data_IF_735229172498
#
_entry.id   IF_735229172498
#
_cell.length_a   1.000
_cell.length_b   1.000
_cell.length_c   1.000
_cell.angle_alpha   90.00
_cell.angle_beta   90.00
_cell.angle_gamma   90.00
#
_symmetry.space_group_name_H-M   'P 1'
#
loop_
_entity.id
_entity.type
_entity.pdbx_description
1 polymer ?
#
# COMPACT_ATOMS: atom_id res chain seq x y z
N UNK A 1 -3.44 -5.34 17.21
CA UNK A 1 -4.05 -5.00 15.87
C UNK A 1 -5.19 -5.62 15.40
N UNK A 2 -6.11 -5.60 14.83
CA UNK A 2 -6.96 -6.26 14.10
C UNK A 2 -6.44 -6.68 12.76
N UNK A 3 -6.51 -7.82 12.13
CA UNK A 3 -6.27 -8.19 11.26
C UNK A 3 -6.87 -9.65 10.67
N UNK A 4 -7.30 -9.55 8.87
CA UNK A 4 -8.00 -10.10 8.33
C UNK A 4 -6.99 -10.87 7.77
N UNK A 5 -7.18 -12.93 8.48
CA UNK A 5 -6.41 -13.55 7.78
C UNK A 5 -6.66 -14.65 7.07
N UNK A 6 -6.38 -14.97 6.36
CA UNK A 6 -6.89 -15.56 4.89
C UNK A 6 -6.06 -16.05 4.02
N UNK A 7 -6.33 -17.57 3.94
CA UNK A 7 -5.22 -18.67 3.29
C UNK A 7 -4.17 -19.20 3.64
N UNK A 8 -3.65 -19.89 3.10
CA UNK A 8 -2.52 -20.92 3.89
C UNK A 8 -0.88 -20.59 3.28
N UNK A 9 -0.20 -20.87 4.13
CA UNK A 9 1.35 -20.77 3.13
C UNK A 9 2.15 -19.77 3.68
N UNK A 10 3.11 -19.02 2.64
CA UNK A 10 4.17 -18.06 3.16
C UNK A 10 3.32 -17.01 3.60
N UNK A 11 3.84 -15.94 5.04
CA UNK A 11 3.33 -14.81 5.30
C UNK A 11 2.94 -13.78 3.95
N UNK A 12 2.32 -13.02 3.81
CA UNK A 12 2.05 -12.15 3.18
C UNK A 12 1.21 -10.38 3.57
N UNK A 13 1.89 -9.65 4.01
CA UNK A 13 1.41 -8.57 5.08
C UNK A 13 1.29 -7.87 3.95
N UNK A 14 -0.11 -7.31 4.00
CA UNK A 14 -0.78 -6.04 3.52
C UNK A 14 -0.84 -4.86 4.39
N UNK A 15 -0.89 -3.80 4.11
CA UNK A 15 -0.63 -2.36 4.80
C UNK A 15 -1.57 -1.76 4.00
N UNK A 16 -2.71 -1.00 4.30
CA UNK A 16 -3.49 0.11 3.48
C UNK A 16 -3.12 1.53 3.78
N UNK A 17 -3.77 2.61 3.11
CA UNK A 17 -3.13 3.47 3.28
C UNK A 17 -3.95 4.50 3.81
N UNK A 18 -3.91 6.15 4.55
CA UNK A 18 -3.75 6.80 5.46
C UNK A 18 -5.52 7.19 5.28
N UNK A 19 -6.07 6.69 6.48
CA UNK A 19 -8.31 7.31 6.12
C UNK A 19 -8.80 5.95 6.20
N UNK A 20 -8.47 4.79 5.30
CA UNK A 20 -8.99 4.41 4.62
C UNK A 20 -8.46 2.97 5.97
N UNK A 21 -9.11 1.90 5.52
CA UNK A 21 -9.00 0.30 6.27
C UNK A 21 -8.32 -0.87 5.34
N UNK A 22 -8.23 -2.23 5.80
CA UNK A 22 -7.93 -3.46 4.81
C UNK A 22 -8.60 -3.43 3.79
N UNK A 23 -10.04 -2.99 4.02
CA UNK A 23 -10.60 -3.10 3.00
C UNK A 23 -10.43 -2.84 1.40
N UNK A 24 -9.66 -1.73 1.35
CA UNK A 24 -8.96 -0.81 0.44
C UNK A 24 -8.60 -2.10 -0.25
N UNK A 25 -7.43 -3.14 0.13
CA UNK A 25 -6.48 -4.14 -0.24
C UNK A 25 -7.36 -4.95 -0.80
N UNK A 26 -8.37 -5.53 -0.73
CA UNK A 26 -9.35 -6.44 -0.71
C UNK A 26 -9.80 -6.71 -2.16
N UNK A 27 -10.10 -5.65 -2.70
CA UNK A 27 -9.96 -6.04 -4.41
C UNK A 27 -8.50 -7.20 -5.00
N UNK A 28 -7.77 -7.03 -4.72
CA UNK A 28 -6.55 -8.02 -4.45
C UNK A 28 -6.72 -9.14 -4.57
N UNK A 29 -7.16 -9.34 -3.35
CA UNK A 29 -7.12 -10.62 -3.12
C UNK A 29 -7.32 -12.03 -4.39
N UNK A 30 -8.29 -12.16 -4.85
CA UNK A 30 -8.02 -13.04 -6.18
C UNK A 30 -6.85 -13.13 -6.66
N UNK A 31 -6.31 -12.35 -6.87
CA UNK A 31 -5.04 -12.11 -7.50
C UNK A 31 -3.81 -12.63 -6.93
N UNK A 32 -4.04 -12.36 -5.58
CA UNK A 32 -2.99 -12.99 -4.91
C UNK A 32 -3.24 -14.52 -4.10
N UNK A 33 -4.65 -14.89 -4.02
CA UNK A 33 -4.94 -16.29 -3.77
C UNK A 33 -4.04 -16.95 -5.12
N UNK A 34 -4.66 -16.34 -6.39
CA UNK A 34 -4.31 -17.35 -7.98
C UNK A 34 -2.95 -17.32 -7.68
N UNK A 35 -1.69 -16.58 -7.18
CA UNK A 35 -0.48 -16.75 -7.35
C UNK A 35 -0.01 -17.16 -6.47
N UNK A 36 -0.55 -18.49 -5.80
CA UNK A 36 0.14 -19.12 -4.63
C UNK A 36 -0.30 -19.33 -3.91
N UNK A 37 0.33 -20.10 -2.81
CA UNK A 37 0.34 -20.68 -1.05
C UNK A 37 0.72 -19.39 -0.88
N UNK A 38 -0.30 -18.32 -0.32
CA UNK A 38 -0.27 -17.02 0.82
C UNK A 38 -0.92 -16.98 1.87
N UNK A 39 -0.22 -16.91 2.76
CA UNK A 39 -0.87 -16.51 4.34
C UNK A 39 -1.21 -15.22 4.03
N UNK A 40 -2.30 -14.76 3.72
CA UNK A 40 -2.86 -12.88 3.18
C UNK A 40 -3.24 -12.32 4.66
N UNK A 41 -2.42 -10.90 4.89
CA UNK A 41 -2.61 -11.25 6.59
C UNK A 41 -2.80 -9.07 6.40
N UNK A 42 -4.15 -8.88 6.53
CA UNK A 42 -4.33 -7.51 6.12
C UNK A 42 -4.76 -6.93 7.44
N UNK A 43 -3.93 -5.69 7.49
CA UNK A 43 -3.75 -5.27 8.52
C UNK A 43 -4.42 -3.66 8.74
N UNK A 44 -5.80 -3.68 9.46
CA UNK A 44 -6.21 -2.68 9.92
C UNK A 44 -4.97 -1.80 11.14
N UNK A 45 -4.42 -0.32 10.27
CA UNK A 45 -3.39 0.10 10.95
C UNK A 45 -3.91 0.97 12.46
N UNK A 46 -3.24 1.08 13.08
CA UNK A 46 -3.73 2.05 14.52
C UNK A 46 -4.01 2.61 13.96
N UNK A 47 -5.23 3.43 14.68
CA UNK A 47 -6.50 4.60 14.56
C UNK A 47 -7.26 4.24 13.57
N UNK A 48 -6.98 3.36 12.70
CA UNK A 48 -7.92 2.93 11.41
C UNK A 48 -8.79 1.46 11.41
N UNK A 49 -9.94 1.63 10.67
CA UNK A 49 -10.80 0.72 10.56
C UNK A 49 -11.36 0.50 12.30
N UNK A 50 -10.74 -1.05 12.98
CA UNK A 50 -11.25 -1.81 13.74
C UNK A 50 -9.86 -1.98 15.05
N UNK A 51 -9.00 -1.12 14.38
CA UNK A 51 -7.72 -1.24 15.23
C UNK A 51 -7.65 -0.18 16.40
N UNK A 52 -7.59 0.30 17.57
CA UNK A 52 -7.33 1.16 18.28
C UNK A 52 -6.02 2.59 17.93
N UNK A 53 -6.28 3.25 18.63
CA UNK A 53 -4.80 4.14 18.14
C UNK A 53 -3.58 3.71 19.23
N UNK A 54 -4.22 3.54 20.48
CA UNK A 54 -3.53 2.91 21.56
C UNK A 54 -2.16 4.22 21.84
N UNK A 55 -1.08 3.52 22.11
CA UNK A 55 -0.15 4.63 22.67
C UNK A 55 0.69 5.13 21.36
N UNK A 56 0.03 4.66 19.69
CA UNK A 56 0.80 5.44 18.79
C UNK A 56 0.49 6.84 18.58
N UNK A 57 1.26 7.86 18.25
CA UNK A 57 1.43 9.09 18.08
C UNK A 57 2.10 10.14 17.07
N UNK A 58 2.88 8.65 16.21
CA UNK A 58 3.92 9.37 15.09
C UNK A 58 3.54 8.25 13.34
N UNK A 59 4.20 8.36 13.21
CA UNK A 59 4.40 6.96 11.68
C UNK A 59 5.46 6.62 12.36
N UNK A 60 6.85 6.63 13.19
CA UNK A 60 7.55 5.72 13.41
C UNK A 60 6.87 4.86 14.57
N UNK A 61 6.26 5.71 15.71
CA UNK A 61 5.56 4.33 16.39
C UNK A 61 4.59 3.55 15.97
N UNK A 62 4.00 3.98 15.00
CA UNK A 62 3.14 3.05 13.84
C UNK A 62 3.42 2.02 13.26
N UNK A 63 5.09 2.53 12.90
CA UNK A 63 5.73 1.46 11.92
C UNK A 63 6.39 0.49 13.42
N UNK A 64 6.62 0.88 13.98
CA UNK A 64 7.24 -0.04 15.58
C UNK A 64 6.07 -1.44 15.72
N UNK A 65 4.87 -0.63 15.78
CA UNK A 65 3.71 -0.93 16.34
C UNK A 65 2.86 -2.22 15.29
N UNK A 66 3.15 -1.96 14.19
CA UNK A 66 3.35 -2.98 12.97
C UNK A 66 4.61 -4.15 12.85
N UNK A 67 5.28 -3.76 13.20
CA UNK A 67 6.94 -4.27 13.39
C UNK A 67 6.87 -5.32 14.74
N UNK A 68 5.93 -4.78 16.04
CA UNK A 68 5.66 -5.79 16.84
C UNK A 68 4.58 -7.08 16.66
N UNK A 69 3.85 -6.43 15.77
CA UNK A 69 2.43 -7.23 15.33
C UNK A 69 2.98 -8.41 14.50
N UNK A 70 3.44 -7.90 13.47
CA UNK A 70 4.09 -9.19 12.65
C UNK A 70 4.83 -9.87 13.42
N UNK A 71 5.91 -9.63 14.41
CA UNK A 71 6.60 -10.44 15.30
C UNK A 71 5.63 -11.29 15.94
N UNK A 72 4.50 -10.69 16.52
CA UNK A 72 3.64 -12.15 17.24
C UNK A 72 2.64 -12.92 16.37
N UNK A 73 2.76 -12.52 15.00
CA UNK A 73 1.89 -13.15 14.04
C UNK A 73 2.72 -14.57 13.38
N UNK A 74 3.79 -13.65 13.09
CA UNK A 74 5.01 -14.45 11.62
C UNK A 74 6.18 -15.55 12.67
N UNK A 75 6.45 -14.50 13.88
CA UNK A 75 7.97 -14.79 14.17
C UNK A 75 8.97 -14.11 13.46
N UNK A 76 9.75 -15.10 13.17
CA UNK A 76 11.02 -15.02 12.65
C UNK A 76 10.77 -15.86 10.99
N UNK A 77 9.71 -16.53 11.01
CA UNK A 77 9.02 -17.26 9.06
C UNK A 77 9.76 -15.87 8.35
N UNK A 78 10.05 -15.83 7.18
CA UNK A 78 10.88 -15.11 5.95
C UNK A 78 8.75 -14.68 5.40
N UNK A 79 8.43 -13.31 5.21
CA UNK A 79 7.64 -12.84 4.32
C UNK A 79 7.56 -11.94 3.66
N UNK A 80 6.80 -11.85 3.21
CA UNK A 80 6.22 -10.70 1.33
C UNK A 80 5.79 -9.50 2.18
N UNK A 81 6.08 -8.20 1.76
CA UNK A 81 5.08 -7.14 1.92
C UNK A 81 4.48 -6.52 0.82
N UNK A 82 3.21 -5.46 0.84
CA UNK A 82 2.78 -4.99 0.12
C UNK A 82 1.80 -3.81 1.18
N UNK A 83 2.66 -2.72 0.43
CA UNK A 83 2.18 -1.15 1.12
C UNK A 83 1.20 -0.16 -0.09
N UNK A 84 0.12 0.31 0.32
CA UNK A 84 -0.45 1.13 -0.48
C UNK A 84 -0.40 2.72 0.30
N UNK A 85 -0.02 3.74 -0.93
CA UNK A 85 0.13 4.76 -0.10
C UNK A 85 1.14 5.03 1.54
N UNK A 86 -0.28 5.85 2.50
CA UNK A 86 0.62 5.88 3.84
C UNK A 86 1.49 3.86 4.14
N UNK A 87 0.65 3.03 3.92
CA UNK A 87 1.28 2.00 4.29
C UNK A 87 2.19 1.18 3.26
N UNK A 88 2.78 1.93 1.98
CA UNK A 88 3.45 1.91 1.48
C UNK A 88 5.16 2.79 2.07
N UNK A 89 4.73 3.83 2.26
CA UNK A 89 5.87 4.38 3.72
C UNK A 89 6.68 3.07 4.47
N UNK A 90 5.52 2.94 5.12
CA UNK A 90 5.41 1.92 6.43
C UNK A 90 6.38 0.43 6.02
N UNK A 91 5.50 0.12 4.77
CA UNK A 91 6.33 -1.15 4.20
C UNK A 91 7.65 -1.19 3.57
N UNK A 92 8.10 -0.09 3.00
CA UNK A 92 9.67 0.47 2.70
C UNK A 92 10.50 0.34 4.02
N UNK A 93 9.95 1.63 5.01
CA UNK A 93 10.51 0.56 6.69
C UNK A 93 10.88 -0.12 6.99
N UNK A 94 10.08 -0.84 6.90
CA UNK A 94 9.88 -2.53 7.40
C UNK A 94 10.90 -3.26 6.58
N UNK A 95 10.41 -3.28 5.21
CA UNK A 95 12.10 -3.97 4.25
C UNK A 95 12.93 -3.43 4.22
N UNK A 96 13.49 -2.57 4.94
CA UNK A 96 14.77 -2.08 5.02
C UNK A 96 15.38 -2.86 6.26
N UNK A 97 14.37 -2.27 7.61
CA UNK A 97 15.05 -2.50 8.87
C UNK A 97 14.68 -4.23 8.86
N UNK A 98 13.95 -4.96 8.41
CA UNK A 98 13.92 -6.36 8.33
C UNK A 98 14.33 -7.16 7.04
N UNK A 99 15.52 -6.32 6.13
CA UNK A 99 15.87 -6.95 5.24
C UNK A 99 16.53 -8.69 4.63
N UNK A 100 16.41 -9.25 6.06
CA UNK A 100 16.95 -10.61 6.31
C UNK A 100 15.64 -11.47 6.18
N UNK A 101 14.63 -10.73 6.51
CA UNK A 101 13.21 -11.33 6.70
C UNK A 101 12.39 -11.22 5.53
N UNK A 102 12.52 -9.78 5.27
CA UNK A 102 11.94 -9.21 3.81
C UNK A 102 11.61 -10.28 2.93
N UNK A 103 11.00 -10.83 1.78
CA UNK A 103 10.81 -11.89 0.46
C UNK A 103 11.31 -10.66 -0.60
N UNK A 104 10.33 -9.65 -0.41
CA UNK A 104 10.01 -8.75 -1.44
C UNK A 104 8.99 -7.82 -1.43
N UNK A 105 8.97 -6.15 -1.95
CA UNK A 105 8.25 -5.42 -1.10
C UNK A 105 7.66 -5.08 -2.89
N UNK A 106 5.86 -4.68 -2.50
CA UNK A 106 5.20 -4.41 -3.31
C UNK A 106 4.94 -2.82 -2.93
N UNK A 107 4.87 -1.63 -3.72
CA UNK A 107 4.59 -0.66 -3.16
C UNK A 107 3.70 -0.01 -4.44
N UNK A 108 2.30 0.34 -3.82
CA UNK A 108 1.19 0.80 -4.48
C UNK A 108 1.11 2.30 -4.21
N UNK A 109 1.41 3.11 -4.87
CA UNK A 109 1.27 4.48 -5.06
C UNK A 109 1.57 4.99 -2.99
N UNK A 110 3.31 4.68 -3.27
CA UNK A 110 3.75 4.75 -1.96
C UNK A 110 3.80 6.08 -1.95
N UNK A 111 3.62 6.73 -0.76
CA UNK A 111 4.52 7.87 -0.03
C UNK A 111 5.92 7.84 0.37
N UNK A 112 6.62 8.71 -0.67
CA UNK A 112 8.06 8.51 -0.71
C UNK A 112 8.86 10.01 0.26
N UNK A 113 7.41 11.31 0.20
CA UNK A 113 7.94 12.47 0.87
C UNK A 113 6.43 12.60 1.20
N UNK A 114 6.99 12.51 2.63
CA UNK A 114 6.08 12.46 3.82
C UNK A 114 5.35 14.06 3.82
N UNK A 115 6.26 15.18 3.68
CA UNK A 115 5.55 16.45 3.71
C UNK A 115 5.10 16.81 2.54
N UNK A 116 3.74 17.02 2.45
CA UNK A 116 2.88 16.97 1.00
C UNK A 116 3.32 18.13 -0.05
N UNK A 117 3.54 19.00 0.92
CA UNK A 117 3.85 20.63 0.30
C UNK A 117 5.30 20.02 -0.93
N UNK A 118 5.77 19.21 -0.36
CA UNK A 118 7.52 19.02 -1.21
C UNK A 118 7.28 17.66 -2.38
N UNK A 119 5.86 16.84 -2.03
CA UNK A 119 5.70 15.96 -3.33
C UNK A 119 5.43 16.79 -4.46
N UNK A 120 6.33 15.99 -5.86
CA UNK A 120 6.10 16.01 -7.12
C UNK A 120 5.00 15.55 -7.77
N UNK A 121 4.11 16.18 -7.53
CA UNK A 121 2.63 16.15 -7.96
C UNK A 121 2.27 16.31 -9.32
N UNK A 122 1.72 15.16 -10.35
CA UNK A 122 0.89 16.24 -11.09
C UNK A 122 -0.64 16.75 -11.00
N UNK A 123 -1.25 17.99 -12.02
CA UNK A 123 -2.55 18.34 -11.99
C UNK A 123 -3.49 17.53 -11.73
N UNK A 124 -4.37 17.58 -10.96
CA UNK A 124 -5.58 16.73 -10.67
C UNK A 124 -6.20 16.56 -12.18
N UNK A 125 -6.70 15.28 -12.87
CA UNK A 125 -7.03 15.20 -14.12
C UNK A 125 -7.96 14.24 -13.90
N UNK A 126 -9.27 13.95 -14.35
CA UNK A 126 -10.32 12.90 -14.68
C UNK A 126 -10.03 13.10 -16.20
N UNK A 127 -9.70 11.04 -16.48
CA UNK A 127 -9.50 10.98 -17.43
C UNK A 127 -11.27 10.77 -18.41
N UNK A 128 -12.09 9.79 -17.43
CA UNK A 128 -13.18 9.34 -17.94
C UNK A 128 -14.56 9.61 -16.42
N UNK A 129 -15.79 10.47 -16.75
CA UNK A 129 -16.61 10.74 -16.13
C UNK A 129 -18.20 10.56 -16.85
N UNK A 130 -18.73 9.34 -15.72
CA UNK A 130 -20.22 8.94 -15.93
C UNK A 130 -20.53 9.64 -15.06
N UNK A 131 -21.85 11.08 -15.07
CA UNK A 131 -22.47 12.12 -14.43
C UNK A 131 -23.71 11.27 -13.93
N UNK A 132 -23.83 9.60 -14.58
CA UNK A 132 -24.78 9.53 -13.90
C UNK A 132 -24.41 8.74 -12.65
N UNK A 133 -23.34 7.62 -12.72
CA UNK A 133 -23.01 7.21 -11.72
C UNK A 133 -22.28 8.03 -9.81
N UNK A 134 -21.58 9.53 -10.91
CA UNK A 134 -21.99 10.59 -9.32
C UNK A 134 -23.01 10.87 -9.22
N UNK A 135 -24.06 10.97 -9.56
CA UNK A 135 -25.17 11.39 -9.05
C UNK A 135 -25.80 10.65 -8.07
N UNK A 136 -26.27 9.31 -8.40
CA UNK A 136 -26.08 8.29 -7.39
C UNK A 136 -25.79 8.09 -6.32
N UNK A 137 -23.93 8.85 -6.14
CA UNK A 137 -23.19 9.19 -4.90
C UNK A 137 -23.91 9.58 -3.71
N UNK A 138 -24.68 10.89 -4.19
CA UNK A 138 -25.43 11.53 -3.10
C UNK A 138 -24.44 12.05 -2.23
N UNK A 139 -24.56 12.22 -1.36
CA UNK A 139 -23.27 12.91 -0.09
C UNK A 139 -21.77 12.37 -0.23
N UNK A 140 -21.22 11.03 -0.73
CA UNK A 140 -20.43 10.39 -0.57
C UNK A 140 -19.81 11.27 -1.93
N UNK A 141 -20.17 11.51 -3.15
CA UNK A 141 -19.99 11.89 -4.41
C UNK A 141 -18.68 12.64 -4.41
N UNK A 142 -18.36 13.57 -3.46
CA UNK A 142 -17.24 14.73 -2.96
C UNK A 142 -15.99 13.84 -2.99
N UNK A 143 -15.75 12.80 -1.40
CA UNK A 143 -15.11 11.86 -1.64
C UNK A 143 -14.57 11.30 -2.67
N UNK A 144 -15.00 10.84 -3.83
CA UNK A 144 -15.02 9.45 -4.58
C UNK A 144 -14.17 10.56 -5.84
N UNK A 145 -14.74 11.72 -5.88
CA UNK A 145 -14.59 12.48 -6.99
C UNK A 145 -12.84 13.06 -7.14
N UNK A 146 -12.36 13.08 -5.23
CA UNK A 146 -11.61 13.90 -4.92
C UNK A 146 -10.06 12.60 -5.46
N UNK A 147 -10.61 11.68 -5.51
CA UNK A 147 -9.76 10.80 -5.44
C UNK A 147 -9.84 9.92 -7.20
N UNK A 148 -10.76 9.47 -7.55
CA UNK A 148 -11.24 8.86 -8.84
C UNK A 148 -10.68 9.90 -9.90
N UNK A 149 -9.52 9.03 -10.67
CA UNK A 149 -9.12 9.61 -12.55
C UNK A 149 -10.23 9.26 -13.38
N UNK A 150 -10.64 7.82 -12.84
CA UNK A 150 -11.41 6.82 -14.06
C UNK A 150 -13.10 6.95 -12.99
N UNK A 151 -14.05 8.13 -13.60
CA UNK A 151 -15.70 8.07 -12.41
C UNK A 151 -16.41 7.60 -13.39
N UNK A 152 -16.19 6.12 -13.62
CA UNK A 152 -17.04 5.35 -14.11
C UNK A 152 -18.52 4.50 -13.01
N UNK A 153 -19.35 3.79 -13.47
CA UNK A 153 -19.51 3.31 -12.43
C UNK A 153 -19.04 1.86 -11.97
N UNK A 154 -18.47 1.07 -12.27
CA UNK A 154 -17.62 0.22 -11.87
C UNK A 154 -16.71 0.34 -10.55
N UNK A 155 -15.70 1.69 -11.03
CA UNK A 155 -15.11 2.12 -10.25
C UNK A 155 -15.32 3.31 -8.67
N UNK A 156 -16.93 4.02 -8.87
CA UNK A 156 -17.60 3.99 -7.73
C UNK A 156 -18.60 2.94 -7.17
N UNK A 157 -18.45 1.78 -7.68
CA UNK A 157 -19.02 0.60 -6.54
C UNK A 157 -17.74 -0.16 -5.92
N UNK A 158 -16.35 -0.25 -6.85
CA UNK A 158 -15.50 -0.41 -6.25
C UNK A 158 -15.28 0.46 -5.08
N UNK A 159 -15.08 1.70 -4.92
CA UNK A 159 -15.16 2.80 -4.17
C UNK A 159 -16.05 2.48 -2.93
N UNK A 160 -17.13 2.54 -3.11
CA UNK A 160 -18.10 2.28 -2.25
C UNK A 160 -18.06 0.91 -1.33
N UNK A 161 -17.67 -0.20 -2.06
CA UNK A 161 -17.32 -1.23 -1.29
C UNK A 161 -16.21 -1.56 -0.30
N UNK A 162 -14.89 -0.45 -0.69
CA UNK A 162 -13.33 -1.33 -0.83
C UNK A 162 -12.97 0.34 0.04
N UNK A 163 -13.33 1.24 -0.27
CA UNK A 163 -12.58 2.21 0.41
C UNK A 163 -13.51 3.47 1.24
N UNK A 164 -14.69 3.77 0.66
CA UNK A 164 -15.67 4.87 1.37
C UNK A 164 -16.08 3.96 3.17
N UNK A 165 -15.86 2.46 3.46
CA UNK A 165 -16.47 2.43 4.66
C UNK A 165 -15.22 2.47 5.57
N UNK A 166 -13.55 2.44 5.22
CA UNK A 166 -12.45 2.86 5.70
C UNK A 166 -12.55 3.83 6.23
N UNK A 167 -12.98 5.23 5.45
CA UNK A 167 -12.99 6.82 5.05
C UNK A 167 -14.29 6.63 6.93
N UNK A 168 -15.07 6.48 6.59
CA UNK A 168 -16.53 6.02 7.56
C UNK A 168 -16.04 5.61 9.03
N UNK A 169 -14.66 4.38 8.56
CA UNK A 169 -14.70 3.93 10.46
C UNK A 169 -13.15 4.41 11.16
N UNK A 170 -12.74 5.26 10.05
CA UNK A 170 -11.54 6.09 10.86
C UNK A 170 -12.04 7.22 12.00
N UNK A 171 -11.32 6.76 13.11
CA UNK A 171 -11.05 7.73 14.56
C UNK A 171 -10.57 9.21 14.09
N UNK A 172 -11.47 10.21 14.02
CA UNK A 172 -10.78 11.71 13.70
C UNK A 172 -9.48 12.06 14.16
N UNK A 173 -9.88 12.11 15.85
CA UNK A 173 -8.99 12.38 16.50
C UNK A 173 -7.52 11.66 16.48
N UNK A 174 -7.31 10.18 16.10
CA UNK A 174 -6.45 9.54 16.00
C UNK A 174 -5.48 9.81 14.58
N UNK A 175 -6.69 10.03 13.82
CA UNK A 175 -6.27 10.58 12.16
C UNK A 175 -4.88 12.09 12.36
N UNK A 176 -6.22 12.88 13.15
CA UNK A 176 -5.66 14.24 13.38
C UNK A 176 -3.98 14.09 13.96
N UNK A 177 -4.20 13.69 15.06
CA UNK A 177 -2.57 12.88 16.03
C UNK A 177 -1.49 12.57 15.09
N UNK A 178 -1.89 11.94 13.92
CA UNK A 178 -1.14 10.88 13.49
C UNK A 178 -0.74 11.82 12.13
N UNK A 179 -1.35 12.67 11.83
CA UNK A 179 -1.35 13.74 10.72
C UNK A 179 -0.14 14.77 11.48
N UNK A 180 -0.50 15.29 12.69
CA UNK A 180 0.85 16.04 13.09
C UNK A 180 2.22 15.48 13.21
N UNK A 181 2.16 14.36 12.81
CA UNK A 181 3.95 13.62 13.07
C UNK A 181 4.06 12.43 11.90
N UNK A 182 3.40 12.92 11.24
CA UNK A 182 3.36 11.74 9.78
C UNK A 182 4.64 11.16 9.00
N UNK A 183 5.61 11.75 9.33
CA UNK A 183 7.01 11.59 8.96
C UNK A 183 7.65 10.41 9.96
N UNK A 184 8.20 9.24 9.12
CA UNK A 184 9.39 8.64 10.09
C UNK A 184 10.33 9.41 10.15
N UNK A 185 11.00 8.84 11.56
CA UNK A 185 12.10 9.43 12.02
C UNK A 185 13.59 9.99 10.84
N UNK A 186 13.75 8.69 10.40
CA UNK A 186 14.75 9.04 8.86
C UNK A 186 13.61 8.51 7.56
N UNK A 187 14.37 8.73 6.65
CA UNK A 187 13.98 7.90 5.00
C UNK A 187 14.39 6.85 5.09
N UNK A 188 13.79 5.36 5.08
CA UNK A 188 14.32 4.32 4.77
C UNK A 188 15.98 3.93 4.10
N UNK A 189 15.53 5.01 3.22
CA UNK A 189 17.04 4.52 1.95
C UNK A 189 18.27 5.59 2.32
N UNK A 190 18.49 6.42 3.51
CA UNK A 190 18.67 6.99 4.34
C UNK A 190 19.49 6.70 5.60
N UNK A 191 18.72 5.84 6.30
CA UNK A 191 18.75 5.10 7.34
C UNK A 191 19.41 3.91 7.43
N UNK A 192 19.06 3.49 5.98
CA UNK A 192 20.10 2.31 6.04
C UNK A 192 20.43 1.83 4.31
N UNK A 193 21.38 2.78 4.11
CA UNK A 193 22.08 3.26 2.79
C UNK A 193 22.33 1.71 1.48
N UNK A 194 22.77 0.92 2.16
CA UNK A 194 22.59 -0.25 1.47
C UNK A 194 21.91 -0.89 0.50
N UNK A 195 21.40 -1.29 -0.35
CA UNK A 195 20.56 -1.61 -1.45
C UNK A 195 19.23 -2.86 -0.88
N UNK A 196 18.08 -2.90 -0.98
CA UNK A 196 17.38 -3.98 -0.72
C UNK A 196 17.40 -4.81 -2.11
N UNK A 197 17.83 -5.34 -1.54
CA UNK A 197 18.02 -6.71 -3.09
C UNK A 197 16.76 -8.03 -3.11
N UNK A 198 15.99 -7.65 -2.80
CA UNK A 198 14.75 -8.63 -2.79
C UNK A 198 14.06 -8.25 -4.05
N UNK A 199 12.85 -8.73 -4.72
CA UNK A 199 12.12 -8.73 -5.71
C UNK A 199 10.89 -7.62 -5.11
N UNK A 200 11.16 -6.29 -5.82
CA UNK A 200 10.30 -5.14 -5.55
C UNK A 200 9.19 -4.75 -6.53
N UNK A 201 8.56 -4.25 -6.38
CA UNK A 201 7.74 -3.15 -7.46
C UNK A 201 6.51 -2.25 -6.77
N UNK A 202 7.16 -1.12 -7.91
CA UNK A 202 6.86 0.26 -7.48
C UNK A 202 5.33 0.12 -8.57
N UNK A 203 4.64 0.72 -8.30
CA UNK A 203 3.08 0.59 -9.05
C UNK A 203 2.38 1.87 -9.16
N UNK A 204 2.57 3.22 -9.43
CA UNK A 204 1.61 4.33 -9.71
C UNK A 204 1.07 5.11 -10.32
N UNK A 205 0.09 5.68 -10.00
CA UNK A 205 -1.00 5.91 -10.83
C UNK A 205 -0.59 7.18 -11.76
N UNK A 206 -0.01 7.45 -13.26
CA UNK A 206 0.15 8.35 -14.27
C UNK A 206 -0.56 9.88 -13.23
N UNK A 207 -1.91 9.68 -13.34
CA UNK A 207 -2.33 11.17 -12.87
C UNK A 207 -2.43 10.67 -11.57
N UNK A 208 -1.92 10.58 -10.04
CA UNK A 208 -1.96 10.58 -9.04
C UNK A 208 -0.98 12.02 -8.51
N UNK A 209 -2.36 12.75 -8.31
CA UNK A 209 -2.21 14.07 -7.71
C UNK A 209 -1.43 14.18 -5.95
N UNK A 210 -1.71 12.66 -5.03
CA UNK A 210 -1.82 12.97 -4.07
C UNK A 210 -0.25 12.14 -4.06
N UNK A 211 0.31 11.48 -4.28
CA UNK A 211 2.16 11.35 -4.21
C UNK A 211 2.86 11.40 -5.48
N UNK A 212 2.50 11.27 -6.44
CA UNK A 212 3.18 11.43 -8.08
C UNK A 212 3.94 10.37 -8.11
N UNK A 213 4.89 9.93 -8.92
CA UNK A 213 5.66 8.99 -9.28
C UNK A 213 7.23 9.01 -9.50
N UNK A 214 7.63 10.63 -9.64
CA UNK A 214 8.54 11.17 -10.02
C UNK A 214 9.76 10.49 -8.28
N UNK A 215 9.32 11.13 -7.30
CA UNK A 215 9.53 11.20 -5.95
C UNK A 215 10.08 9.35 -5.88
N UNK A 216 9.45 8.37 -6.55
CA UNK A 216 9.45 7.35 -5.99
C UNK A 216 10.77 6.90 -7.29
N UNK A 217 10.39 7.75 -8.59
CA UNK A 217 11.39 7.12 -9.07
C UNK A 217 12.94 7.39 -9.17
N UNK A 218 13.06 8.60 -8.28
CA UNK A 218 14.11 9.26 -7.56
C UNK A 218 14.91 8.21 -6.76
N UNK A 219 14.31 7.17 -6.06
CA UNK A 219 14.95 6.28 -5.00
C UNK A 219 15.17 4.79 -5.76
N UNK A 220 14.86 4.57 -6.97
CA UNK A 220 14.77 3.62 -7.65
C UNK A 220 16.24 2.70 -7.62
N UNK A 221 17.60 3.75 -7.52
CA UNK A 221 18.74 2.79 -7.31
C UNK A 221 18.99 2.14 -5.94
N UNK A 222 18.32 2.38 -5.05
CA UNK A 222 18.15 1.53 -3.98
C UNK A 222 16.95 0.09 -3.85
N UNK A 223 16.53 0.12 -4.95
CA UNK A 223 16.03 -1.40 -5.36
C UNK A 223 16.39 -2.04 -6.88
N UNK A 224 17.58 -2.20 -6.57
CA UNK A 224 18.41 -2.71 -8.03
C UNK A 224 17.70 -3.84 -8.58
N UNK A 225 16.19 -4.86 -8.32
CA UNK A 225 15.28 -5.66 -8.39
C UNK A 225 13.81 -5.14 -8.52
N UNK A 226 13.89 -4.43 -8.51
CA UNK A 226 12.67 -3.39 -8.72
C UNK A 226 12.20 -3.26 -10.38
N UNK A 227 10.85 -3.52 -10.41
CA UNK A 227 9.93 -3.02 -11.45
C UNK A 227 9.24 -2.21 -11.27
N UNK A 228 9.43 -0.86 -12.00
CA UNK A 228 8.48 0.15 -11.78
C UNK A 228 8.11 0.22 -12.90
N UNK A 229 6.51 0.74 -12.42
CA UNK A 229 5.32 0.79 -13.72
C UNK A 229 4.14 2.18 -13.21
N UNK A 230 4.01 3.00 -14.25
CA UNK A 230 3.77 3.98 -14.19
C UNK A 230 2.14 3.67 -15.00
N UNK A 231 1.15 3.85 -14.38
CA UNK A 231 -0.01 3.30 -15.11
C UNK A 231 -0.78 4.50 -15.60
N UNK A 232 -0.98 4.92 -17.01
CA UNK A 232 -1.81 5.71 -17.78
C UNK A 232 -3.19 5.44 -16.91
N UNK A 233 -4.23 6.38 -16.93
CA UNK A 233 -5.92 6.62 -16.74
C UNK A 233 -6.07 5.97 -15.27
N UNK A 234 -4.93 6.61 -14.42
CA UNK A 234 -5.18 5.84 -12.85
C UNK A 234 -4.11 7.22 -12.39
N UNK A 235 -4.90 7.14 -10.40
CA UNK A 235 -4.72 7.82 -9.73
C UNK A 235 -4.11 7.25 -8.51
N UNK A 236 -4.24 7.92 -7.17
CA UNK A 236 -4.41 7.42 -5.99
C UNK A 236 -4.52 6.05 -5.90
N UNK A 237 -5.80 5.66 -6.36
CA UNK A 237 -6.39 4.19 -6.41
C UNK A 237 -6.11 2.98 -7.43
N UNK A 238 -5.13 3.49 -7.63
CA UNK A 238 -4.76 2.95 -9.32
C UNK A 238 -5.36 1.48 -9.38
N UNK A 239 -5.22 0.75 -7.95
CA UNK A 239 -5.87 -0.48 -8.44
C UNK A 239 -7.70 -0.82 -8.31
N UNK A 240 -8.09 0.35 -8.13
CA UNK A 240 -9.86 0.66 -8.06
C UNK A 240 -9.82 0.70 -9.83
N UNK A 241 -8.53 1.82 -10.48
CA UNK A 241 -8.62 2.49 -11.35
C UNK A 241 -8.66 1.21 -12.68
N UNK A 242 -7.34 0.71 -12.28
CA UNK A 242 -6.55 -0.38 -13.22
C UNK A 242 -6.49 -1.56 -12.41
N UNK A 243 -7.64 -2.49 -12.07
CA UNK A 243 -7.64 -3.78 -11.52
C UNK A 243 -7.16 -4.40 -12.32
N UNK A 244 -6.87 -4.88 -13.59
CA UNK A 244 -6.77 -5.90 -14.27
C UNK A 244 -5.21 -5.82 -14.43
N UNK A 245 -4.39 -4.72 -14.73
CA UNK A 245 -3.00 -4.55 -14.57
C UNK A 245 -2.51 -4.33 -13.83
N UNK A 246 -2.70 -3.84 -12.34
CA UNK A 246 -2.20 -3.98 -11.38
C UNK A 246 -2.15 -5.39 -10.56
N UNK A 247 -3.68 -6.11 -10.86
CA UNK A 247 -3.18 -7.40 -10.41
C UNK A 247 -2.32 -8.52 -11.02
N UNK A 248 -1.80 -8.13 -12.29
CA UNK A 248 -0.91 -8.69 -13.70
C UNK A 248 -0.08 -8.74 -12.81
N UNK A 249 0.67 -6.82 -12.41
CA UNK A 249 1.65 -6.97 -11.59
C UNK A 249 2.18 -7.47 -10.89
N UNK A 250 1.19 -7.29 -9.74
CA UNK A 250 1.15 -8.10 -8.51
C UNK A 250 1.60 -9.44 -8.66
N UNK A 251 1.18 -10.16 -9.37
CA UNK A 251 0.99 -11.60 -9.76
C UNK A 251 2.43 -11.79 -10.44
N UNK A 252 3.09 -10.92 -11.00
CA UNK A 252 4.34 -11.19 -11.61
C UNK A 252 5.31 -11.30 -10.70
N UNK A 253 5.35 -9.67 -9.70
CA UNK A 253 6.23 -9.87 -8.62
C UNK A 253 6.04 -11.22 -7.32
N UNK A 254 5.16 -11.46 -7.16
CA UNK A 254 4.68 -12.93 -6.32
C UNK A 254 5.65 -13.91 -7.15
N UNK A 255 5.93 -13.77 -8.12
CA UNK A 255 6.28 -15.32 -9.11
C UNK A 255 7.78 -15.02 -8.64
N UNK A 256 8.18 -13.49 -8.73
CA UNK A 256 9.61 -13.19 -8.60
C UNK A 256 10.37 -13.72 -7.42
N UNK A 257 9.55 -13.08 -5.97
CA UNK A 257 9.19 -13.62 -5.00
C UNK A 257 9.88 -15.17 -4.88
N UNK A 258 8.84 -15.88 -5.02
CA UNK A 258 8.70 -17.39 -4.84
C UNK A 258 10.11 -18.04 -5.78
N UNK A 259 10.22 -17.23 -7.24
CA UNK A 259 11.57 -18.07 -7.66
C UNK A 259 12.63 -17.63 -7.00
N UNK A 260 12.46 -16.43 -6.01
CA UNK A 260 13.80 -16.03 -5.13
C UNK A 260 14.05 -17.13 -3.95
N UNK A 261 13.20 -17.23 -3.17
CA UNK A 261 12.96 -18.34 -2.50
C UNK A 261 13.39 -19.29 -2.35
N UNK A 262 12.71 -20.10 -3.66
CA UNK A 262 13.52 -21.79 -4.17
C UNK A 262 14.79 -21.53 -4.19
N UNK A 263 15.33 -20.51 -4.95
CA UNK A 263 17.14 -20.46 -4.97
C UNK A 263 17.76 -20.50 -3.64
N UNK A 264 17.34 -19.71 -2.70
CA UNK A 264 18.06 -19.48 -1.28
C UNK A 264 18.35 -20.62 -0.47
N UNK A 265 16.59 -21.58 -0.50
CA UNK A 265 16.64 -22.80 -0.26
C UNK A 265 17.16 -23.94 -0.84
N UNK A 266 18.19 -23.86 -1.77
CA UNK A 266 19.27 -24.94 -2.71
C UNK A 266 20.60 -24.34 -2.37
N UNK A 267 20.69 -23.70 -1.69
CA UNK A 267 22.35 -23.35 -1.65
C UNK A 267 22.64 -23.00 0.25
N UNK A 268 21.46 -23.39 1.04
CA UNK A 268 21.30 -23.37 2.59
C UNK A 268 21.80 -24.65 2.39
#
# INVERSE_FOLDING_TARGET
MYVVDRGEGAPLILLHGFGVDHRLLLPLDPALAAAGEWRRLYFDLPGHGRSPMGGVASAEDLAEAVEAEIETRVGTEPFAIIGNSFGGMIARRIAHHRRGQVLGLAAIAPVMVAEHAKRRVPERTVIARDLRALAELGDVAGSYEEMAVVQTRENADAFLAHAHPGLTAADPAALERLARRYTLDAEPEIASPAPFTQPTLFVIGRQDHVVGYEDAWDRIEHYPRATFAVVDSAGHNLHLDQPGLVAALISEWLSRVRRSRSSKDRFA
#
